data_IF_605917274181
#
_entry.id   IF_605917274181
#
_cell.length_a   1.000
_cell.length_b   1.000
_cell.length_c   1.000
_cell.angle_alpha   90.00
_cell.angle_beta   90.00
_cell.angle_gamma   90.00
#
_symmetry.space_group_name_H-M   'P 1'
#
loop_
_entity.id
_entity.type
_entity.pdbx_description
1 polymer ?
#
# COMPACT_ATOMS: atom_id res chain seq x y z
N UNK A 1 -3.38 28.60 28.95
CA UNK A 1 -2.67 27.78 27.61
C UNK A 1 -2.68 26.50 28.60
N UNK A 2 -2.99 25.12 28.50
CA UNK A 2 -2.75 24.05 29.04
C UNK A 2 -1.29 23.40 28.51
N UNK A 3 -0.07 23.63 28.83
CA UNK A 3 0.59 22.51 28.42
C UNK A 3 0.41 21.12 28.21
N UNK A 4 0.67 20.85 26.53
CA UNK A 4 0.60 19.42 26.69
C UNK A 4 1.77 18.61 26.47
N UNK A 5 1.50 17.34 26.83
CA UNK A 5 3.19 16.08 26.84
C UNK A 5 3.84 16.65 25.25
N UNK A 6 2.73 17.02 24.47
CA UNK A 6 3.05 17.25 22.79
C UNK A 6 3.97 18.30 22.64
N UNK A 7 3.54 19.43 23.27
CA UNK A 7 4.48 20.48 23.27
C UNK A 7 6.09 20.71 24.14
N UNK A 8 5.88 19.90 24.92
CA UNK A 8 6.81 19.51 25.92
C UNK A 8 7.98 18.08 25.46
N UNK A 9 7.10 17.48 24.41
CA UNK A 9 8.02 16.44 24.00
C UNK A 9 8.88 16.75 22.57
N UNK A 10 8.18 17.88 22.19
CA UNK A 10 8.99 18.65 20.95
C UNK A 10 9.99 19.69 21.03
N UNK A 11 9.89 20.16 22.86
CA UNK A 11 11.41 20.67 23.20
C UNK A 11 12.23 20.08 23.55
N UNK A 12 12.09 18.46 23.79
CA UNK A 12 13.21 17.44 24.24
C UNK A 12 14.07 17.34 23.08
N UNK A 13 15.31 17.27 24.08
CA UNK A 13 16.71 16.99 22.45
C UNK A 13 16.14 15.21 22.10
N UNK A 14 16.52 15.08 20.67
CA UNK A 14 16.52 13.53 20.45
C UNK A 14 16.65 12.46 21.45
N UNK A 15 17.72 12.67 22.33
CA UNK A 15 18.35 11.89 23.40
C UNK A 15 17.06 11.43 23.99
N UNK A 16 16.41 12.67 24.37
CA UNK A 16 15.27 12.50 25.33
C UNK A 16 14.19 12.39 24.52
N UNK A 17 13.75 12.54 23.73
CA UNK A 17 12.35 12.09 22.57
C UNK A 17 12.22 10.95 22.90
N UNK A 18 13.91 10.12 22.28
CA UNK A 18 14.02 8.48 22.22
C UNK A 18 13.64 7.89 23.78
N UNK A 19 14.17 8.37 24.52
CA UNK A 19 14.08 7.92 26.23
C UNK A 19 12.01 7.89 26.10
N UNK A 20 11.37 8.76 26.20
CA UNK A 20 10.09 9.10 26.44
C UNK A 20 9.65 8.06 25.09
N UNK A 21 9.76 7.79 24.07
CA UNK A 21 9.51 6.78 23.13
C UNK A 21 9.48 5.46 23.59
N UNK A 22 10.67 4.88 24.35
CA UNK A 22 10.67 3.98 24.92
C UNK A 22 9.70 3.82 25.98
N UNK A 23 9.82 4.71 26.81
CA UNK A 23 8.72 4.87 27.76
C UNK A 23 7.17 4.72 27.22
N UNK A 24 7.03 5.50 26.34
CA UNK A 24 5.54 5.48 25.35
C UNK A 24 5.25 3.80 25.32
N UNK A 25 6.36 3.26 24.93
CA UNK A 25 5.99 1.85 23.78
C UNK A 25 6.26 0.73 24.76
N UNK A 26 6.89 0.98 25.86
CA UNK A 26 6.64 -0.07 26.84
C UNK A 26 5.54 -0.14 27.98
N UNK A 27 4.57 1.00 27.60
CA UNK A 27 3.15 1.66 28.22
C UNK A 27 2.32 0.62 27.21
N UNK A 28 2.42 0.67 26.00
CA UNK A 28 1.96 -0.48 24.91
C UNK A 28 2.40 -1.86 25.11
N UNK A 29 1.50 -2.42 26.42
CA UNK A 29 1.94 -4.12 26.20
C UNK A 29 3.34 -4.66 26.77
N UNK A 30 3.89 -3.66 27.71
CA UNK A 30 4.99 -3.94 27.61
C UNK A 30 6.11 -4.17 26.88
N UNK A 31 6.20 -3.55 25.91
CA UNK A 31 6.69 -3.67 24.48
C UNK A 31 8.09 -3.24 24.91
N UNK A 32 9.70 -3.70 25.26
CA UNK A 32 9.96 -3.14 24.92
C UNK A 32 11.16 -2.68 23.43
N UNK A 33 11.26 -1.68 23.13
CA UNK A 33 12.31 -0.87 21.61
C UNK A 33 13.31 -0.23 22.07
N UNK A 34 14.71 -0.67 22.03
CA UNK A 34 15.64 -0.06 22.86
C UNK A 34 15.56 1.64 22.54
N UNK A 35 15.89 2.55 23.15
CA UNK A 35 16.43 3.56 22.97
C UNK A 35 17.24 4.04 22.23
N UNK A 36 18.36 3.33 21.33
CA UNK A 36 18.80 3.60 20.62
C UNK A 36 18.48 3.34 19.20
N UNK A 37 17.58 2.69 18.92
CA UNK A 37 16.38 2.41 17.80
C UNK A 37 15.52 3.63 17.40
N UNK A 38 15.11 4.48 18.41
CA UNK A 38 14.05 5.61 18.76
C UNK A 38 15.47 6.90 18.50
N UNK A 39 16.65 7.03 18.94
CA UNK A 39 17.79 7.75 18.85
C UNK A 39 18.07 7.79 17.10
N UNK A 40 18.09 6.73 16.50
CA UNK A 40 18.63 6.32 15.24
C UNK A 40 17.23 7.22 14.15
N UNK A 41 16.09 6.55 14.46
CA UNK A 41 14.87 7.54 13.56
C UNK A 41 15.12 8.79 13.53
N UNK A 42 15.11 9.15 14.72
CA UNK A 42 14.91 11.03 15.21
C UNK A 42 16.15 11.49 14.67
N UNK A 43 17.00 10.92 14.10
CA UNK A 43 18.19 11.05 13.35
C UNK A 43 18.58 10.71 11.87
N UNK A 44 17.38 9.73 11.53
CA UNK A 44 17.29 10.04 10.13
C UNK A 44 16.83 11.26 9.39
N UNK A 45 17.94 11.96 8.38
CA UNK A 45 17.60 13.18 7.94
C UNK A 45 16.16 13.17 7.41
N UNK A 46 15.90 14.31 6.81
CA UNK A 46 14.65 14.62 6.22
C UNK A 46 14.72 14.18 4.34
N UNK A 47 16.25 13.91 3.96
CA UNK A 47 16.33 12.92 2.78
C UNK A 47 15.69 11.47 2.36
N UNK A 48 15.65 10.78 3.83
CA UNK A 48 14.63 9.49 3.66
C UNK A 48 13.18 10.08 3.61
N UNK A 49 12.88 10.74 4.29
CA UNK A 49 11.33 11.67 4.34
C UNK A 49 11.47 11.98 2.64
N UNK A 50 12.30 12.84 2.38
CA UNK A 50 12.36 13.66 0.67
C UNK A 50 11.97 12.23 -0.50
N UNK A 51 13.00 11.22 -0.17
CA UNK A 51 12.69 10.61 -1.42
C UNK A 51 11.18 9.23 -0.95
N UNK A 52 10.67 9.49 -0.07
CA UNK A 52 9.43 8.57 -0.02
C UNK A 52 7.78 9.97 -0.19
N UNK A 53 8.67 10.88 0.18
CA UNK A 53 7.49 12.05 -0.85
C UNK A 53 7.69 12.81 -1.85
N UNK A 54 8.96 12.48 -2.85
CA UNK A 54 9.31 11.98 -4.02
C UNK A 54 8.56 11.05 -5.04
N UNK A 55 8.21 9.85 -4.45
CA UNK A 55 7.62 8.63 -4.97
C UNK A 55 6.49 8.83 -4.56
N UNK A 56 5.70 9.77 -3.41
CA UNK A 56 4.40 9.62 -3.26
C UNK A 56 3.96 10.85 -4.35
N UNK A 57 4.63 12.16 -4.58
CA UNK A 57 4.50 13.08 -5.26
C UNK A 57 4.29 12.58 -6.83
N UNK A 58 5.42 11.24 -7.40
CA UNK A 58 5.40 10.69 -9.02
C UNK A 58 3.51 9.71 -8.75
N UNK A 59 3.55 9.09 -7.93
CA UNK A 59 2.65 8.02 -8.11
C UNK A 59 0.91 8.81 -7.73
N UNK A 60 0.80 10.04 -7.18
CA UNK A 60 -0.10 10.62 -7.12
C UNK A 60 -0.67 11.11 -8.22
N UNK A 61 -0.25 11.30 -9.93
CA UNK A 61 -0.72 11.80 -10.73
C UNK A 61 -1.22 10.51 -11.80
N UNK A 62 -0.37 9.12 -11.19
CA UNK A 62 -1.27 8.27 -12.15
C UNK A 62 -2.75 8.12 -11.26
N UNK A 63 -2.92 8.02 -10.12
CA UNK A 63 -3.89 7.57 -8.91
C UNK A 63 -4.82 8.43 -9.89
N UNK A 64 -5.14 9.82 -10.16
CA UNK A 64 -6.21 10.84 -10.44
C UNK A 64 -6.26 10.43 -12.13
N UNK A 65 -5.06 10.02 -12.54
CA UNK A 65 -5.71 9.39 -14.38
C UNK A 65 -6.14 8.50 -14.39
N UNK A 66 -5.75 7.36 -13.93
CA UNK A 66 -6.66 5.82 -13.52
C UNK A 66 -8.29 6.09 -12.88
N UNK A 67 -8.04 6.83 -11.45
CA UNK A 67 -9.45 7.56 -11.33
C UNK A 67 -10.01 7.93 -12.23
N UNK A 68 -9.59 8.73 -12.99
CA UNK A 68 -10.71 9.35 -14.15
C UNK A 68 -11.03 8.54 -15.36
N UNK A 69 -10.35 7.60 -15.43
CA UNK A 69 -10.89 6.70 -16.45
C UNK A 69 -11.86 5.68 -16.01
N UNK A 70 -11.32 5.29 -14.86
CA UNK A 70 -12.65 4.07 -14.50
C UNK A 70 -13.94 4.70 -14.01
N UNK A 71 -13.89 5.92 -13.60
CA UNK A 71 -14.98 6.87 -13.66
C UNK A 71 -15.80 7.09 -14.87
N UNK A 72 -14.68 7.43 -15.59
CA UNK A 72 -15.46 7.99 -17.27
C UNK A 72 -15.83 6.72 -18.57
N UNK A 73 -14.82 5.92 -18.25
CA UNK A 73 -15.08 4.88 -19.33
C UNK A 73 -14.80 3.63 -18.33
N UNK A 74 -15.31 2.69 -17.27
CA UNK A 74 -15.09 1.69 -16.55
C UNK A 74 -14.33 0.19 -17.95
N UNK A 75 -15.64 0.32 -18.73
CA UNK A 75 -15.22 -0.73 -19.12
C UNK A 75 -13.87 -0.97 -20.44
N UNK A 76 -13.79 0.28 -20.94
CA UNK A 76 -12.98 0.57 -21.68
C UNK A 76 -11.28 0.33 -20.60
N UNK A 77 -11.43 0.96 -19.87
CA UNK A 77 -10.40 1.08 -18.71
C UNK A 77 -9.82 -0.49 -18.92
N UNK A 78 -10.69 -1.46 -18.03
CA UNK A 78 -10.76 -2.63 -17.97
C UNK A 78 -10.52 -3.43 -18.87
N UNK A 79 -10.65 -3.36 -20.48
CA UNK A 79 -10.00 -3.83 -21.15
C UNK A 79 -8.75 -4.00 -21.78
N UNK A 80 -8.39 -2.76 -21.50
CA UNK A 80 -7.02 -1.85 -21.69
C UNK A 80 -6.21 -2.71 -20.73
N UNK A 81 -6.53 -2.68 -19.39
CA UNK A 81 -5.52 -3.87 -18.55
C UNK A 81 -5.25 -5.32 -18.09
N UNK A 82 -6.57 -5.82 -19.46
CA UNK A 82 -6.45 -7.26 -19.62
C UNK A 82 -5.39 -7.31 -21.06
N UNK A 83 -5.75 -5.89 -22.29
CA UNK A 83 -4.94 -6.54 -23.42
C UNK A 83 -3.38 -5.86 -22.72
N UNK A 84 -3.02 -4.73 -21.83
CA UNK A 84 -1.51 -5.27 -21.39
C UNK A 84 -1.02 -6.03 -20.56
N UNK A 85 -1.60 -6.96 -19.59
CA UNK A 85 -1.19 -8.28 -18.85
C UNK A 85 -1.35 -9.39 -20.33
N UNK A 86 -2.42 -9.63 -20.71
CA UNK A 86 -2.58 -10.53 -22.23
C UNK A 86 -1.45 -10.15 -23.28
N UNK A 87 -0.56 -9.19 -23.25
CA UNK A 87 0.23 -8.99 -24.58
C UNK A 87 -0.94 -8.90 -25.44
N UNK A 88 -1.92 -8.04 -25.40
CA UNK A 88 -3.17 -8.08 -26.71
C UNK A 88 -3.22 -6.97 -27.24
N UNK A 89 -2.81 -6.92 -28.56
CA UNK A 89 -2.65 -5.77 -29.17
C UNK A 89 -4.32 -5.10 -29.74
N UNK A 90 -4.44 -4.77 -29.41
CA UNK A 90 -6.57 -3.70 -30.02
C UNK A 90 -5.77 -3.55 -31.41
N UNK A 91 -5.30 -2.83 -32.01
CA UNK A 91 -4.94 -2.86 -33.48
C UNK A 91 -4.95 -3.85 -34.28
N UNK A 92 -4.61 -5.06 -34.16
CA UNK A 92 -4.43 -6.53 -34.70
C UNK A 92 -5.51 -7.47 -34.06
N UNK A 93 -6.38 -7.09 -33.43
CA UNK A 93 -7.41 -8.03 -32.69
C UNK A 93 -7.67 -8.95 -32.85
N UNK A 94 -7.98 -10.33 -32.87
CA UNK A 94 -8.85 -11.25 -33.27
C UNK A 94 -9.95 -11.11 -32.78
N UNK A 95 -11.15 -11.69 -33.49
CA UNK A 95 -12.47 -11.77 -33.11
C UNK A 95 -12.74 -12.65 -31.58
N UNK A 96 -12.05 -13.85 -31.40
CA UNK A 96 -11.95 -14.55 -30.61
C UNK A 96 -11.66 -13.59 -29.20
N UNK A 97 -10.79 -12.81 -29.47
CA UNK A 97 -9.96 -12.25 -28.35
C UNK A 97 -11.08 -11.06 -27.89
N UNK A 98 -11.34 -10.63 -29.03
CA UNK A 98 -12.67 -9.25 -28.69
C UNK A 98 -13.89 -10.16 -27.94
N UNK A 99 -14.02 -10.99 -28.35
CA UNK A 99 -15.25 -11.96 -27.60
C UNK A 99 -14.85 -12.34 -26.19
N UNK A 100 -13.50 -12.74 -25.93
CA UNK A 100 -13.26 -12.61 -24.63
C UNK A 100 -13.10 -11.68 -23.75
N UNK A 101 -12.64 -10.64 -24.26
CA UNK A 101 -12.27 -9.20 -23.74
C UNK A 101 -13.81 -8.74 -23.46
N UNK A 102 -15.12 -9.14 -24.11
CA UNK A 102 -16.61 -8.32 -23.39
C UNK A 102 -17.08 -9.62 -22.53
N UNK A 103 -16.66 -10.91 -22.65
CA UNK A 103 -17.08 -12.15 -21.54
C UNK A 103 -16.84 -11.54 -20.44
N UNK A 104 -15.02 -11.17 -20.73
CA UNK A 104 -14.36 -11.12 -18.95
C UNK A 104 -14.65 -10.22 -18.13
N UNK A 105 -15.19 -8.89 -19.37
CA UNK A 105 -16.47 -7.49 -18.74
C UNK A 105 -17.51 -7.92 -18.30
N UNK A 106 -18.06 -8.95 -18.85
CA UNK A 106 -19.44 -9.42 -18.11
C UNK A 106 -19.28 -10.15 -16.53
N UNK A 107 -18.30 -11.11 -16.77
CA UNK A 107 -17.69 -11.42 -15.43
C UNK A 107 -17.52 -10.89 -14.46
N UNK A 108 -16.88 -9.69 -14.52
CA UNK A 108 -16.28 -8.76 -13.79
C UNK A 108 -17.28 -8.16 -13.41
N UNK A 109 -18.60 -7.72 -14.03
CA UNK A 109 -19.44 -7.07 -13.65
C UNK A 109 -20.38 -7.90 -12.39
N UNK A 110 -20.27 -9.30 -12.41
CA UNK A 110 -20.65 -9.98 -11.78
C UNK A 110 -20.18 -9.81 -10.27
N UNK A 111 -21.51 -10.36 -9.62
CA UNK A 111 -21.39 -9.96 -7.85
C UNK A 111 -20.63 -11.08 -7.10
N UNK A 112 -20.65 -12.23 -8.03
CA UNK A 112 -19.60 -13.40 -7.62
C UNK A 112 -18.43 -13.52 -8.12
N UNK A 113 -18.36 -12.80 -8.71
CA UNK A 113 -16.62 -12.16 -8.95
C UNK A 113 -15.88 -11.88 -7.93
N UNK A 114 -14.84 -12.33 -7.67
CA UNK A 114 -14.07 -12.13 -6.13
C UNK A 114 -13.45 -10.53 -5.73
N UNK A 115 -13.43 -9.98 -7.24
CA UNK A 115 -12.29 -9.01 -7.52
C UNK A 115 -13.82 -7.97 -7.78
N UNK A 116 -14.92 -8.21 -7.69
CA UNK A 116 -15.88 -7.21 -8.19
C UNK A 116 -16.01 -5.91 -7.63
N UNK A 117 -15.41 -5.35 -8.69
CA UNK A 117 -15.54 -3.35 -8.19
C UNK A 117 -14.01 -3.15 -7.87
N UNK A 118 -13.61 -4.28 -7.91
CA UNK A 118 -11.85 -4.01 -7.58
C UNK A 118 -11.07 -4.07 -8.45
N UNK A 119 -9.30 -4.02 -8.68
CA UNK A 119 -9.08 -3.44 -10.34
C UNK A 119 -7.91 -4.79 -10.10
N UNK A 120 -7.22 -4.87 -8.95
CA UNK A 120 -5.94 -5.91 -8.66
C UNK A 120 -7.01 -6.98 -7.98
N UNK A 121 -5.84 -8.13 -7.83
CA UNK A 121 -6.63 -9.92 -7.48
C UNK A 121 -7.04 -9.75 -5.63
N UNK A 122 -8.06 -9.67 -5.09
CA UNK A 122 -8.27 -9.52 -3.85
C UNK A 122 -7.05 -10.12 -3.30
N UNK A 123 -6.16 -11.46 -3.40
CA UNK A 123 -5.40 -11.27 -2.77
C UNK A 123 -3.92 -10.58 -2.34
N UNK A 124 -4.00 -10.12 -3.21
CA UNK A 124 -2.90 -8.83 -3.91
C UNK A 124 -3.39 -7.57 -2.67
N UNK A 125 -4.47 -6.95 -2.42
CA UNK A 125 -5.56 -6.34 -1.96
C UNK A 125 -5.48 -6.91 -0.31
N UNK A 126 -5.51 -7.93 -0.17
CA UNK A 126 -5.54 -8.59 1.41
C UNK A 126 -4.48 -8.82 1.92
N UNK A 127 -3.33 -9.09 1.06
CA UNK A 127 -2.01 -8.99 1.69
C UNK A 127 -1.32 -7.70 1.99
N UNK A 128 -1.62 -6.65 0.81
CA UNK A 128 -1.45 -5.06 1.25
C UNK A 128 -2.03 -4.77 2.83
N UNK A 129 -3.26 -5.18 2.72
CA UNK A 129 -4.11 -4.64 3.60
C UNK A 129 -3.60 -4.72 5.22
N UNK A 130 -3.05 -6.30 4.92
CA UNK A 130 -2.18 -7.30 6.41
C UNK A 130 -0.84 -6.53 6.63
N UNK A 131 0.40 -6.40 5.92
CA UNK A 131 1.26 -5.78 6.09
C UNK A 131 1.08 -4.20 6.52
N UNK A 132 0.04 -3.09 5.88
CA UNK A 132 0.13 -2.13 6.54
C UNK A 132 -0.89 -2.66 8.34
N UNK A 133 -1.26 -3.19 8.66
CA UNK A 133 -2.15 -3.85 9.61
C UNK A 133 -1.02 -3.97 10.62
N UNK A 134 -0.49 -5.18 10.28
CA UNK A 134 -0.02 -5.54 10.92
C UNK A 134 2.29 -5.91 10.93
N UNK A 135 2.26 -5.27 10.25
CA UNK A 135 3.71 -5.30 9.88
C UNK A 135 4.41 -6.24 8.90
N UNK A 136 5.79 -6.54 8.33
CA UNK A 136 5.61 -7.05 7.25
C UNK A 136 6.11 -8.41 8.07
N UNK A 137 6.44 -8.53 9.70
CA UNK A 137 7.11 -9.35 10.22
C UNK A 137 6.24 -11.28 10.05
N UNK A 138 4.89 -11.01 9.44
CA UNK A 138 4.03 -12.53 9.11
C UNK A 138 3.93 -13.23 7.80
N UNK A 139 4.50 -12.40 6.71
CA UNK A 139 5.03 -13.03 5.48
C UNK A 139 6.37 -14.02 5.95
N UNK A 140 7.49 -13.73 6.92
CA UNK A 140 8.39 -14.81 6.84
C UNK A 140 7.98 -16.32 7.59
N UNK A 141 6.92 -16.23 8.37
CA UNK A 141 6.90 -17.59 8.95
C UNK A 141 5.86 -18.60 7.65
N UNK A 142 5.19 -17.99 6.75
CA UNK A 142 4.36 -18.30 5.81
C UNK A 142 5.37 -19.22 5.19
N UNK A 143 6.32 -18.61 4.62
CA UNK A 143 7.43 -19.03 3.56
C UNK A 143 8.37 -20.37 4.40
N UNK A 144 8.73 -20.13 5.77
CA UNK A 144 9.02 -21.70 6.30
C UNK A 144 8.62 -22.51 6.18
N UNK A 145 6.84 -22.44 6.53
CA UNK A 145 6.16 -23.80 6.45
C UNK A 145 6.02 -24.43 4.76
N UNK A 146 6.73 -23.85 4.22
CA UNK A 146 6.15 -24.43 3.05
C UNK A 146 7.32 -25.39 2.54
N UNK A 147 8.63 -25.25 3.52
CA UNK A 147 9.34 -25.91 2.99
C UNK A 147 9.64 -27.31 3.86
N UNK A 148 9.29 -27.92 4.70
CA UNK A 148 8.71 -29.25 5.43
C UNK A 148 8.08 -29.76 4.66
#
# INVERSE_FOLDING_TARGET
MTNTFYDDFKAMTAERMAGSMEDMTYAYKQTRVPKAHYRKMLATGVEQVMEASVEINLIQPYISIIKQMMNENPKSFYKALLCIDAKVTITNIRTSEWEALEDMWQAHQSKDDPNHGGHLPKQTIDTFKDIAKHGLDRLGNELDDKQE
#
